data_IF_019367919288
#
_entry.id   IF_019367919288
#
_cell.length_a   1.000
_cell.length_b   1.000
_cell.length_c   1.000
_cell.angle_alpha   90.00
_cell.angle_beta   90.00
_cell.angle_gamma   90.00
#
_symmetry.space_group_name_H-M   'P 1'
#
loop_
_entity.id
_entity.type
_entity.pdbx_description
1 polymer ?
#
# COMPACT_ATOMS: atom_id res chain seq x y z
N UNK A 1 -38.81 7.18 7.08
CA UNK A 1 -37.13 7.30 6.76
C UNK A 1 -37.26 7.13 5.18
N UNK A 2 -36.16 7.05 4.07
CA UNK A 2 -36.29 7.15 3.10
C UNK A 2 -35.26 5.96 3.46
N UNK A 3 -35.46 5.03 2.49
CA UNK A 3 -34.75 3.88 1.90
C UNK A 3 -33.97 3.67 0.28
N UNK A 4 -32.69 3.88 0.96
CA UNK A 4 -31.78 4.10 -0.36
C UNK A 4 -31.21 2.54 -0.81
N UNK A 5 -31.61 2.12 -2.21
CA UNK A 5 -31.08 0.99 -2.54
C UNK A 5 -30.04 1.12 -3.66
N UNK A 6 -29.16 0.11 -3.58
CA UNK A 6 -27.87 0.25 -4.68
C UNK A 6 -27.79 -0.46 -5.54
N UNK A 7 -27.09 -0.71 -6.49
CA UNK A 7 -27.40 -1.79 -7.72
C UNK A 7 -26.69 -3.26 -6.97
N UNK A 8 -26.96 -4.17 -7.49
CA UNK A 8 -26.59 -5.46 -7.00
C UNK A 8 -25.19 -5.65 -6.65
N UNK A 9 -24.84 -5.29 -7.72
CA UNK A 9 -23.24 -5.50 -7.78
C UNK A 9 -22.33 -3.95 -7.48
N UNK A 10 -22.66 -3.67 -6.65
CA UNK A 10 -22.31 -2.64 -6.22
C UNK A 10 -21.32 -3.13 -5.19
N UNK A 11 -20.35 -1.93 -5.33
CA UNK A 11 -18.59 -2.42 -4.98
C UNK A 11 -18.82 -1.69 -2.87
N UNK A 12 -18.86 -2.17 -1.97
CA UNK A 12 -18.57 -2.10 -0.99
C UNK A 12 -17.09 -2.39 -0.89
N UNK A 13 -16.16 -1.87 -0.22
CA UNK A 13 -15.21 -1.89 -0.24
C UNK A 13 -13.78 -1.05 0.69
N UNK A 14 -12.65 -1.50 0.92
CA UNK A 14 -11.47 -0.40 1.66
C UNK A 14 -10.38 -0.27 0.54
N UNK A 15 -9.77 1.36 0.87
CA UNK A 15 -8.53 1.46 0.28
C UNK A 15 -7.41 1.76 1.07
N UNK A 16 -6.04 1.56 0.36
CA UNK A 16 -5.01 1.55 1.23
C UNK A 16 -3.84 1.96 -0.07
N UNK A 17 -2.56 2.41 0.81
CA UNK A 17 -1.60 2.23 -0.28
C UNK A 17 -0.49 1.22 0.19
N UNK A 18 0.28 0.75 -0.83
CA UNK A 18 1.22 0.22 -0.82
C UNK A 18 2.60 0.64 0.21
N UNK A 19 2.74 1.73 0.18
CA UNK A 19 3.47 2.59 1.80
C UNK A 19 2.94 2.80 2.73
N UNK A 20 1.29 2.95 2.74
CA UNK A 20 0.56 2.87 4.22
C UNK A 20 1.00 1.09 4.81
N UNK A 21 1.26 0.81 3.85
CA UNK A 21 0.17 -0.90 4.80
C UNK A 21 1.46 -2.13 4.59
N UNK A 22 2.45 -2.21 3.34
CA UNK A 22 3.16 -3.22 3.12
C UNK A 22 4.28 -3.34 3.84
N UNK A 23 4.98 -2.58 4.54
CA UNK A 23 6.34 -2.22 5.09
C UNK A 23 7.29 -2.32 3.86
N UNK A 24 9.04 -2.55 4.74
CA UNK A 24 9.86 -2.07 3.75
C UNK A 24 10.26 -3.77 3.59
N UNK A 25 9.91 -4.89 4.07
CA UNK A 25 10.34 -5.76 3.74
C UNK A 25 10.81 -6.85 2.30
N UNK A 26 12.14 -6.66 2.08
CA UNK A 26 12.53 -7.49 1.23
C UNK A 26 12.11 -6.49 0.24
N UNK A 27 12.11 -5.16 0.00
CA UNK A 27 12.28 -4.22 -1.17
C UNK A 27 13.54 -3.71 -1.28
N UNK A 28 13.71 -3.73 -2.80
CA UNK A 28 14.34 -3.40 -3.49
C UNK A 28 15.02 -2.17 -3.49
N UNK A 29 14.39 -1.15 -3.67
CA UNK A 29 14.58 0.15 -3.80
C UNK A 29 13.55 1.11 -2.58
N UNK A 30 14.59 2.01 -1.91
CA UNK A 30 13.72 3.34 -1.08
C UNK A 30 12.87 4.04 -2.14
N UNK A 31 11.98 4.37 -1.36
CA UNK A 31 10.72 5.79 -2.30
C UNK A 31 11.43 7.22 -1.61
N UNK A 32 10.58 7.94 -1.69
CA UNK A 32 11.07 9.19 -0.83
C UNK A 32 10.72 8.99 0.45
N UNK A 33 9.92 8.28 0.86
CA UNK A 33 9.53 8.84 2.82
C UNK A 33 10.16 7.57 2.64
N UNK A 34 10.29 6.41 2.62
CA UNK A 34 11.62 5.73 2.79
C UNK A 34 12.98 6.48 3.06
N UNK A 35 13.02 7.09 2.45
CA UNK A 35 14.67 7.89 2.38
C UNK A 35 14.73 9.38 3.56
N UNK A 36 13.32 9.78 3.71
CA UNK A 36 13.13 11.07 4.23
C UNK A 36 13.07 10.38 6.16
N UNK A 37 12.46 9.25 6.33
CA UNK A 37 12.39 8.57 7.43
C UNK A 37 14.20 8.01 7.90
N UNK A 38 14.55 7.74 7.08
CA UNK A 38 16.38 7.08 7.65
C UNK A 38 16.82 8.71 8.08
N UNK A 39 16.53 9.88 6.82
CA UNK A 39 17.38 11.36 7.10
C UNK A 39 16.48 11.96 8.38
N UNK A 40 15.31 11.51 8.69
CA UNK A 40 14.52 12.33 9.56
C UNK A 40 13.52 11.73 10.20
N UNK A 41 14.11 10.63 11.26
CA UNK A 41 13.12 10.35 11.85
C UNK A 41 11.90 10.94 12.78
N UNK A 42 12.17 11.75 13.31
CA UNK A 42 11.65 12.90 14.35
C UNK A 42 10.96 13.88 13.56
N UNK A 43 10.64 13.85 12.54
CA UNK A 43 9.48 14.53 11.81
C UNK A 43 8.55 12.83 11.48
N UNK A 44 8.42 11.96 11.65
CA UNK A 44 7.57 11.29 11.82
C UNK A 44 6.52 10.92 13.05
N UNK A 45 5.55 11.06 13.50
CA UNK A 45 4.47 10.83 14.77
C UNK A 45 5.42 9.65 15.63
N UNK A 46 5.79 9.73 16.69
CA UNK A 46 6.60 8.95 17.85
C UNK A 46 7.51 8.10 16.82
N UNK A 47 8.43 8.48 15.99
CA UNK A 47 9.42 8.37 14.76
C UNK A 47 9.23 6.67 14.85
N UNK A 48 8.08 6.90 14.06
CA UNK A 48 6.81 5.45 13.81
C UNK A 48 7.35 5.14 12.24
N UNK A 49 7.63 4.62 11.27
CA UNK A 49 8.34 5.03 10.13
C UNK A 49 7.60 4.02 9.04
N UNK A 50 7.89 3.92 7.99
CA UNK A 50 7.29 2.93 6.74
C UNK A 50 7.78 1.54 7.08
N UNK A 51 8.82 1.22 7.83
CA UNK A 51 9.62 -0.03 7.99
C UNK A 51 8.88 -1.50 7.98
N UNK A 52 7.74 -1.46 9.14
CA UNK A 52 6.79 -2.31 9.39
C UNK A 52 5.82 -1.79 8.95
N UNK A 53 5.19 -0.47 8.76
CA UNK A 53 3.80 0.03 8.38
C UNK A 53 2.53 -0.95 9.44
N UNK A 54 1.84 -1.33 8.43
CA UNK A 54 0.69 -2.53 9.01
C UNK A 54 0.86 -4.02 8.48
N UNK A 55 2.08 -4.58 8.19
CA UNK A 55 2.47 -5.68 8.35
C UNK A 55 2.25 -6.15 7.04
N UNK A 56 1.75 -5.48 6.06
CA UNK A 56 0.64 -6.35 5.14
C UNK A 56 1.61 -6.92 4.18
N UNK A 57 2.53 -6.86 3.64
CA UNK A 57 3.34 -7.86 3.05
C UNK A 57 3.49 -9.06 3.50
N UNK A 58 2.83 -9.49 4.93
CA UNK A 58 3.06 -10.81 5.61
C UNK A 58 2.21 -11.13 5.49
N UNK A 59 1.05 -10.32 6.28
CA UNK A 59 -0.31 -11.09 6.61
C UNK A 59 -1.40 -10.64 5.53
N UNK A 60 -1.05 -9.93 4.22
CA UNK A 60 -2.29 -9.61 3.35
C UNK A 60 -3.37 -11.16 2.87
N UNK A 61 -3.10 -11.97 3.02
CA UNK A 61 -4.35 -13.02 3.25
C UNK A 61 -5.09 -12.98 4.43
N UNK A 62 -4.59 -12.79 5.28
CA UNK A 62 -5.70 -13.19 7.09
C UNK A 62 -6.29 -11.49 6.69
N UNK A 63 -5.61 -10.31 6.60
CA UNK A 63 -6.16 -9.29 6.15
C UNK A 63 -7.06 -8.56 5.00
N UNK A 64 -7.46 -9.50 4.07
CA UNK A 64 -8.12 -9.99 3.07
C UNK A 64 -9.39 -10.84 4.21
N UNK A 65 -8.73 -11.79 4.54
CA UNK A 65 -10.10 -12.46 5.01
C UNK A 65 -10.91 -12.15 5.74
N UNK A 66 -10.55 -10.96 6.90
CA UNK A 66 -10.90 -9.98 7.64
C UNK A 66 -11.97 -9.29 6.84
N UNK A 67 -11.72 -8.53 6.17
CA UNK A 67 -12.32 -7.78 5.04
C UNK A 67 -13.69 -8.16 4.41
N UNK A 68 -13.48 -9.69 4.03
CA UNK A 68 -14.45 -10.52 3.79
C UNK A 68 -15.50 -10.61 4.62
N UNK A 69 -14.75 -10.77 5.74
CA UNK A 69 -15.96 -11.36 7.03
C UNK A 69 -16.78 -10.12 7.33
N UNK A 70 -16.31 -9.09 7.02
CA UNK A 70 -16.81 -7.41 7.55
C UNK A 70 -17.67 -7.21 6.25
N UNK A 71 -18.16 -8.15 5.42
CA UNK A 71 -19.11 -8.26 3.93
C UNK A 71 -18.38 -7.25 2.94
N UNK A 72 -17.18 -6.88 2.93
CA UNK A 72 -16.39 -6.15 1.77
C UNK A 72 -16.51 -7.30 0.68
N UNK A 73 -16.70 -6.38 -0.29
CA UNK A 73 -16.37 -7.22 -1.66
C UNK A 73 -15.27 -6.46 -2.43
N UNK A 74 -14.83 -5.43 -2.54
CA UNK A 74 -13.46 -5.06 -3.09
C UNK A 74 -12.30 -4.35 -1.98
N UNK A 75 -10.79 -4.43 -2.29
CA UNK A 75 -10.11 -3.63 -1.93
C UNK A 75 -9.24 -2.98 -2.71
N UNK A 76 -8.98 -1.33 -2.87
CA UNK A 76 -7.99 -0.79 -3.86
C UNK A 76 -6.77 -0.84 -2.73
N UNK A 77 -5.43 -1.08 -3.72
CA UNK A 77 -4.65 -0.63 -3.07
C UNK A 77 -3.34 -0.23 -4.05
N UNK A 78 -2.11 0.16 -4.20
CA UNK A 78 -1.45 0.66 -4.69
C UNK A 78 0.11 -0.32 -4.28
N UNK A 79 0.45 -0.75 -5.99
CA UNK A 79 2.23 -1.74 -6.08
C UNK A 79 2.92 -0.67 -6.37
N UNK A 80 4.24 -0.80 -5.35
CA UNK A 80 4.99 0.16 -4.73
C UNK A 80 6.01 -0.42 -6.09
N UNK A 81 5.99 1.12 -6.89
CA UNK A 81 7.19 1.01 -8.18
C UNK A 81 8.76 0.25 -7.58
N UNK A 82 9.20 0.97 -6.50
CA UNK A 82 10.52 0.56 -5.79
C UNK A 82 10.76 -0.80 -5.70
N UNK A 83 9.23 -1.48 -5.26
CA UNK A 83 9.21 -2.94 -5.14
C UNK A 83 9.38 -3.78 -6.18
N UNK A 84 8.51 -3.52 -7.74
CA UNK A 84 8.66 -4.10 -8.29
C UNK A 84 9.18 -4.11 -9.28
N UNK A 85 10.00 -3.04 -9.49
CA UNK A 85 10.75 -2.43 -11.05
C UNK A 85 12.55 -2.73 -10.19
N UNK A 86 12.93 -3.43 -10.87
CA UNK A 86 14.42 -4.37 -10.56
C UNK A 86 15.75 -3.27 -10.85
N UNK A 87 15.34 -2.52 -12.24
CA UNK A 87 16.62 -1.63 -12.81
C UNK A 87 15.59 -0.44 -13.12
N UNK A 88 15.66 0.65 -12.26
CA UNK A 88 14.85 1.57 -12.51
C UNK A 88 15.47 3.29 -13.89
N UNK A 89 16.96 2.60 -14.41
CA UNK A 89 17.50 3.07 -14.98
C UNK A 89 16.83 2.79 -16.34
N UNK A 90 16.62 1.70 -16.99
CA UNK A 90 16.15 0.98 -17.79
C UNK A 90 14.83 1.08 -17.98
N UNK A 91 14.22 1.40 -17.11
CA UNK A 91 12.33 1.71 -17.51
C UNK A 91 12.81 3.44 -17.95
N UNK A 92 13.66 4.51 -17.53
CA UNK A 92 13.56 5.73 -17.66
C UNK A 92 13.85 5.88 -19.36
N UNK A 93 15.07 4.65 -19.70
CA UNK A 93 15.53 5.21 -20.88
C UNK A 93 14.50 4.52 -22.07
N UNK A 94 13.68 3.53 -21.70
CA UNK A 94 12.48 3.01 -22.83
C UNK A 94 11.43 4.00 -23.48
N UNK A 95 11.18 5.00 -21.88
CA UNK A 95 10.38 6.65 -21.99
C UNK A 95 10.76 7.77 -22.64
N UNK A 96 11.91 7.64 -23.49
CA UNK A 96 13.22 8.69 -23.56
C UNK A 96 12.81 8.59 -25.13
N UNK A 97 12.45 7.84 -25.39
CA UNK A 97 12.71 7.43 -27.37
C UNK A 97 10.63 7.04 -27.41
#
# INVERSE_FOLDING_TARGET
MATYTFPEDFWWGAATSGPQSEGRFHKKHANMFDYWYEIEPEAFYNQVGPDTASNFYNSYKEDIALMKKIGLNSVRTSIQWTRLIDDLEKILSIKMQ
#
